data_IF_645167947299
#
_entry.id   IF_645167947299
#
_cell.length_a   1.000
_cell.length_b   1.000
_cell.length_c   1.000
_cell.angle_alpha   90.00
_cell.angle_beta   90.00
_cell.angle_gamma   90.00
#
_symmetry.space_group_name_H-M   'P 1'
#
loop_
_entity.id
_entity.type
_entity.pdbx_description
1 polymer ?
#
# COMPACT_ATOMS: atom_id res chain seq x y z
N UNK A 1 3.12 19.48 -20.24
CA UNK A 1 3.35 19.70 -18.95
C UNK A 1 4.75 18.66 -18.51
N UNK A 2 5.87 19.13 -17.83
CA UNK A 2 6.47 18.15 -17.35
C UNK A 2 6.09 16.72 -16.53
N UNK A 3 6.23 15.13 -16.52
CA UNK A 3 6.22 14.26 -16.20
C UNK A 3 6.77 14.13 -14.57
N UNK A 4 5.77 13.71 -13.85
CA UNK A 4 6.14 13.47 -12.61
C UNK A 4 7.45 12.70 -12.25
N UNK A 5 8.21 12.61 -12.01
CA UNK A 5 9.57 11.92 -11.44
C UNK A 5 8.96 10.96 -10.74
N UNK A 6 9.34 9.17 -11.04
CA UNK A 6 9.10 8.02 -10.62
C UNK A 6 8.83 8.11 -9.04
N UNK A 7 8.59 7.12 -8.49
CA UNK A 7 8.54 6.81 -6.84
C UNK A 7 9.98 7.09 -6.28
N UNK A 8 10.91 5.92 -6.94
CA UNK A 8 11.80 6.02 -5.73
C UNK A 8 12.42 7.42 -5.88
N UNK A 9 12.24 8.43 -7.52
CA UNK A 9 13.45 9.21 -7.56
C UNK A 9 12.34 10.74 -6.66
N UNK A 10 11.28 10.38 -6.70
CA UNK A 10 10.46 11.74 -5.89
C UNK A 10 10.66 11.16 -4.38
N UNK A 11 10.86 10.16 -3.62
CA UNK A 11 11.62 9.86 -2.66
C UNK A 11 12.83 10.05 -2.04
N UNK A 12 13.81 10.33 -3.22
CA UNK A 12 15.12 10.87 -3.21
C UNK A 12 15.29 12.40 -2.82
N UNK A 13 14.54 12.82 -4.01
CA UNK A 13 14.44 14.41 -3.91
C UNK A 13 13.83 15.15 -3.19
N UNK A 14 12.61 14.27 -2.16
CA UNK A 14 11.81 14.82 -1.23
C UNK A 14 13.15 14.81 0.04
N UNK A 15 13.20 13.60 -0.06
CA UNK A 15 14.43 13.34 1.61
C UNK A 15 15.59 14.84 1.10
N UNK A 16 16.03 14.83 0.26
CA UNK A 16 17.13 15.55 -0.08
C UNK A 16 16.83 17.28 0.82
N UNK A 17 15.49 17.36 0.55
CA UNK A 17 14.81 18.79 0.80
C UNK A 17 13.92 18.73 2.07
N UNK A 18 13.81 18.23 2.42
CA UNK A 18 12.90 17.64 4.05
C UNK A 18 13.30 18.67 4.93
N UNK A 19 11.77 19.58 5.64
CA UNK A 19 12.56 20.18 6.81
C UNK A 19 11.80 20.10 8.04
N UNK A 20 11.08 19.06 7.83
CA UNK A 20 10.31 18.20 9.33
C UNK A 20 10.80 17.17 9.11
N UNK A 21 11.02 16.01 8.46
CA UNK A 21 11.20 14.96 8.33
C UNK A 21 12.68 14.32 8.20
N UNK A 22 13.71 13.81 8.64
CA UNK A 22 15.18 13.41 8.73
C UNK A 22 15.28 12.11 8.65
N UNK A 23 15.72 11.66 8.06
CA UNK A 23 16.68 10.12 7.89
C UNK A 23 17.87 10.06 8.91
N UNK A 24 18.06 9.17 9.57
CA UNK A 24 18.73 8.71 10.73
C UNK A 24 19.73 7.56 10.52
N UNK A 25 21.06 7.31 9.87
CA UNK A 25 21.87 6.50 9.20
C UNK A 25 21.71 5.44 10.41
N UNK A 26 22.03 5.52 11.70
CA UNK A 26 21.82 4.50 12.60
C UNK A 26 20.53 3.62 12.89
N UNK A 27 19.47 4.38 12.37
CA UNK A 27 18.31 3.73 12.74
C UNK A 27 18.33 2.85 11.50
N UNK A 28 18.56 3.53 10.16
CA UNK A 28 18.76 3.05 8.99
C UNK A 28 19.98 1.63 9.07
N UNK A 29 20.73 1.19 9.59
CA UNK A 29 21.74 0.48 9.96
C UNK A 29 20.70 -0.61 10.75
N UNK A 30 20.14 0.19 12.10
CA UNK A 30 19.73 -0.93 12.81
C UNK A 30 18.55 -2.08 12.21
N UNK A 31 17.70 -1.08 11.50
CA UNK A 31 16.85 -1.88 10.49
C UNK A 31 17.38 -3.04 9.23
N UNK A 32 18.35 -2.53 8.98
CA UNK A 32 19.13 -3.37 7.80
C UNK A 32 20.08 -4.68 8.58
N UNK A 33 20.11 -4.55 9.61
CA UNK A 33 20.66 -5.56 10.55
C UNK A 33 19.79 -6.48 10.87
N UNK A 34 18.57 -5.48 11.40
CA UNK A 34 17.18 -6.54 11.95
C UNK A 34 16.98 -7.46 10.72
N UNK A 35 16.78 -6.75 9.80
CA UNK A 35 16.09 -7.70 8.23
C UNK A 35 17.69 -8.52 7.78
N UNK A 36 18.74 -8.43 8.00
CA UNK A 36 19.24 -9.39 7.93
C UNK A 36 19.82 -10.33 8.76
N UNK A 37 19.15 -10.34 9.85
CA UNK A 37 19.15 -11.85 10.94
C UNK A 37 17.98 -12.15 10.30
N UNK A 38 16.87 -11.80 9.51
CA UNK A 38 15.46 -12.66 9.34
C UNK A 38 15.59 -12.94 7.89
N UNK A 39 16.91 -12.97 7.25
CA UNK A 39 16.64 -12.39 5.67
C UNK A 39 16.46 -14.13 4.77
N UNK A 40 16.46 -15.52 5.79
CA UNK A 40 16.11 -16.49 5.21
C UNK A 40 14.67 -16.99 5.67
N UNK A 41 14.15 -15.65 6.60
CA UNK A 41 12.82 -16.19 7.38
C UNK A 41 11.62 -16.47 5.98
N UNK A 42 10.60 -16.87 5.87
CA UNK A 42 9.54 -16.52 5.10
C UNK A 42 9.02 -15.54 5.15
N UNK A 43 8.97 -14.50 6.10
CA UNK A 43 8.71 -13.02 6.04
C UNK A 43 9.38 -12.44 5.19
N UNK A 44 10.56 -12.56 4.45
CA UNK A 44 11.43 -11.69 3.59
C UNK A 44 11.37 -12.80 2.25
N UNK A 45 9.83 -13.10 1.69
CA UNK A 45 9.72 -13.23 0.62
C UNK A 45 8.55 -12.64 -0.27
N UNK A 46 8.09 -12.82 -1.68
CA UNK A 46 6.92 -12.64 -1.95
C UNK A 46 5.64 -13.48 -1.36
N UNK A 47 5.70 -14.28 -0.82
CA UNK A 47 4.82 -15.09 0.27
C UNK A 47 4.41 -14.81 1.39
N UNK A 48 5.58 -13.50 1.82
CA UNK A 48 5.26 -12.64 3.17
C UNK A 48 3.59 -11.39 3.08
N UNK A 49 3.17 -11.71 1.28
CA UNK A 49 1.83 -11.12 1.07
C UNK A 49 0.49 -12.04 1.56
N UNK A 50 0.87 -13.53 1.63
CA UNK A 50 -0.43 -14.30 2.24
C UNK A 50 -0.36 -13.80 3.99
N UNK A 51 0.73 -13.90 4.57
CA UNK A 51 0.31 -13.33 5.58
C UNK A 51 -0.14 -11.96 6.40
N UNK A 52 -0.20 -11.17 5.32
CA UNK A 52 -0.84 -9.83 5.43
C UNK A 52 -2.35 -9.98 4.66
N UNK A 53 -2.41 -10.88 3.89
CA UNK A 53 -4.08 -10.86 3.13
C UNK A 53 -4.59 -12.56 3.93
N UNK A 54 -4.98 -12.56 5.31
CA UNK A 54 -5.16 -14.02 5.44
C UNK A 54 -6.98 -14.61 4.84
N UNK A 55 -7.75 -13.25 4.44
CA UNK A 55 -8.93 -13.31 3.59
C UNK A 55 -8.76 -13.16 2.10
N UNK A 56 -8.04 -13.41 2.10
CA UNK A 56 -7.80 -12.92 0.45
C UNK A 56 -7.59 -15.18 -0.51
N UNK A 57 -8.91 -15.15 -1.33
CA UNK A 57 -9.00 -16.06 -2.23
C UNK A 57 -7.75 -16.70 -2.14
N UNK A 58 -7.75 -18.43 -1.89
CA UNK A 58 -6.39 -19.18 -2.48
C UNK A 58 -5.76 -18.31 -3.73
N UNK A 59 -4.51 -18.02 -4.15
CA UNK A 59 -4.32 -17.71 -5.17
C UNK A 59 -4.06 -18.66 -6.70
N UNK A 60 -4.85 -19.30 -6.75
CA UNK A 60 -4.75 -20.33 -7.27
C UNK A 60 -5.89 -20.63 -8.68
N UNK A 61 -6.68 -19.31 -8.70
CA UNK A 61 -7.39 -18.87 -9.71
C UNK A 61 -7.10 -17.32 -10.19
N UNK A 62 -7.90 -17.70 -11.15
CA UNK A 62 -8.08 -15.75 -12.11
C UNK A 62 -9.54 -15.28 -10.65
N UNK A 63 -10.16 -15.68 -9.89
CA UNK A 63 -10.74 -15.40 -8.83
C UNK A 63 -10.05 -14.51 -7.89
N UNK A 64 -8.57 -15.07 -7.53
CA UNK A 64 -7.66 -14.12 -6.33
C UNK A 64 -7.59 -12.65 -7.37
N UNK A 65 -7.12 -12.77 -7.91
CA UNK A 65 -6.52 -11.51 -9.21
C UNK A 65 -8.10 -10.58 -9.21
N UNK A 66 -9.02 -10.81 -9.52
CA UNK A 66 -10.14 -10.15 -9.53
C UNK A 66 -10.42 -9.67 -7.79
N UNK A 67 -10.06 -10.43 -7.10
CA UNK A 67 -10.66 -9.84 -5.71
C UNK A 67 -9.85 -8.59 -5.30
N UNK A 68 -8.01 -9.26 -5.43
CA UNK A 68 -7.01 -8.36 -5.51
C UNK A 68 -7.43 -6.95 -5.84
N UNK A 69 -7.86 -6.81 -7.45
CA UNK A 69 -8.09 -5.55 -8.01
C UNK A 69 -9.33 -4.88 -6.77
N UNK A 70 -10.03 -5.58 -6.96
CA UNK A 70 -10.77 -5.17 -5.42
C UNK A 70 -10.92 -4.22 -4.95
N UNK A 71 -9.92 -5.33 -3.72
CA UNK A 71 -9.64 -4.58 -2.35
C UNK A 71 -8.63 -3.20 -2.59
N UNK A 72 -7.38 -3.39 -3.70
CA UNK A 72 -6.55 -2.55 -3.81
C UNK A 72 -6.83 -1.34 -4.24
N UNK A 73 -7.65 -1.41 -5.24
CA UNK A 73 -8.57 0.03 -5.76
C UNK A 73 -9.72 0.89 -4.42
N UNK A 74 -9.94 -0.09 -3.42
CA UNK A 74 -10.64 0.60 -2.59
C UNK A 74 -9.39 0.55 -0.88
N UNK A 75 -8.04 0.26 -1.41
CA UNK A 75 -6.98 0.31 -0.31
C UNK A 75 -6.68 2.17 -0.19
N UNK A 76 -7.73 2.52 0.73
CA UNK A 76 -7.62 3.83 1.00
C UNK A 76 -8.61 4.25 2.14
N UNK A 77 -8.14 4.80 3.28
CA UNK A 77 -8.76 5.45 4.57
C UNK A 77 -9.63 4.74 5.49
N UNK A 78 -8.77 3.82 6.01
CA UNK A 78 -9.18 2.84 6.89
C UNK A 78 -9.57 3.65 8.73
N UNK A 79 -8.68 4.02 8.62
CA UNK A 79 -9.11 4.95 10.04
C UNK A 79 -10.15 5.77 10.59
N UNK A 80 -10.63 5.58 11.68
CA UNK A 80 -11.57 6.47 12.32
C UNK A 80 -11.47 8.00 12.13
N UNK A 81 -12.62 8.53 12.65
CA UNK A 81 -12.46 10.19 13.06
C UNK A 81 -12.14 10.07 15.17
N UNK A 82 -12.77 9.06 15.02
CA UNK A 82 -12.67 8.43 16.56
C UNK A 82 -11.97 7.45 16.34
N UNK A 83 -11.01 6.56 17.24
CA UNK A 83 -10.53 5.65 17.94
C UNK A 83 -11.92 4.75 18.57
N UNK A 84 -12.59 5.45 18.90
CA UNK A 84 -13.19 4.49 19.90
C UNK A 84 -14.37 3.91 18.72
N UNK A 85 -14.69 4.78 17.92
CA UNK A 85 -15.58 4.65 16.30
C UNK A 85 -15.25 3.73 15.24
N UNK A 86 -15.13 2.39 15.38
CA UNK A 86 -14.12 1.96 14.32
C UNK A 86 -15.09 1.10 13.37
N UNK A 87 -15.13 1.00 11.65
CA UNK A 87 -15.74 0.15 11.13
C UNK A 87 -15.55 -1.58 11.66
N UNK A 88 -16.38 -1.78 12.07
CA UNK A 88 -16.27 -3.47 12.46
C UNK A 88 -16.97 -4.37 11.14
N UNK A 89 -16.55 -5.29 10.71
CA UNK A 89 -16.50 -6.62 10.12
C UNK A 89 -16.85 -8.06 10.67
N UNK A 90 -17.55 -9.05 11.04
CA UNK A 90 -17.09 -10.29 11.68
C UNK A 90 -17.28 -11.19 10.24
N UNK A 91 -16.31 -11.84 10.57
CA UNK A 91 -16.47 -12.95 9.19
C UNK A 91 -15.70 -14.47 9.91
N UNK A 92 -16.52 -15.11 9.59
CA UNK A 92 -15.98 -16.46 10.23
C UNK A 92 -15.92 -16.43 12.05
N UNK A 93 -16.22 -15.83 12.96
CA UNK A 93 -16.37 -16.14 14.20
C UNK A 93 -14.59 -15.04 14.58
N UNK A 94 -14.44 -14.14 13.94
CA UNK A 94 -13.27 -12.65 14.08
C UNK A 94 -14.34 -11.97 13.47
N UNK A 95 -13.79 -10.47 14.80
CA UNK A 95 -14.19 -9.52 14.13
C UNK A 95 -13.25 -8.56 13.63
N UNK A 96 -13.12 -7.90 12.35
CA UNK A 96 -11.70 -7.29 11.87
C UNK A 96 -12.28 -6.01 11.70
N UNK A 97 -10.50 -4.90 12.01
CA UNK A 97 -10.94 -3.64 11.45
C UNK A 97 -9.79 -3.10 10.72
N UNK A 98 -9.63 -2.00 10.36
CA UNK A 98 -8.68 -1.07 9.72
C UNK A 98 -9.03 -1.78 8.34
N UNK A 99 -7.83 -2.11 7.48
CA UNK A 99 -7.50 -2.55 6.09
C UNK A 99 -8.69 -4.00 6.02
N UNK A 100 -8.39 -4.94 7.31
CA UNK A 100 -8.93 -6.14 7.04
C UNK A 100 -10.50 -6.05 6.92
N UNK A 101 -11.24 -5.19 7.73
CA UNK A 101 -12.39 -4.81 7.42
C UNK A 101 -13.06 -5.24 6.02
N UNK A 102 -12.69 -4.13 5.12
CA UNK A 102 -12.67 -4.27 3.53
C UNK A 102 -12.50 -5.47 3.19
N UNK A 103 -11.33 -6.20 3.67
CA UNK A 103 -11.22 -7.68 2.87
C UNK A 103 -11.92 -8.79 3.59
N UNK A 104 -12.75 -8.65 4.89
CA UNK A 104 -13.84 -9.65 5.26
C UNK A 104 -15.11 -9.36 4.41
N UNK A 105 -15.17 -7.42 4.36
CA UNK A 105 -16.67 -7.41 3.62
C UNK A 105 -16.83 -8.26 1.96
N UNK A 106 -15.80 -7.44 1.44
CA UNK A 106 -15.03 -8.44 -0.01
C UNK A 106 -15.54 -9.91 0.30
N UNK A 107 -15.02 -10.55 0.79
CA UNK A 107 -14.82 -11.85 0.88
C UNK A 107 -16.41 -12.42 1.07
N UNK A 108 -17.13 -11.83 2.56
CA UNK A 108 -18.18 -12.17 2.68
C UNK A 108 -18.97 -11.60 1.70
N UNK A 109 -18.78 -10.97 0.53
CA UNK A 109 -20.16 -10.62 -0.34
C UNK A 109 -20.10 -11.72 -1.34
N UNK A 110 -18.29 -12.42 -1.35
CA UNK A 110 -18.54 -13.07 -2.51
C UNK A 110 -19.03 -14.61 -2.25
N UNK A 111 -19.32 -15.03 -0.56
CA UNK A 111 -19.21 -16.12 -0.38
C UNK A 111 -21.30 -16.52 0.22
N UNK A 112 -21.61 -14.50 0.11
CA UNK A 112 -23.23 -14.56 -0.37
C UNK A 112 -23.59 -14.73 -1.95
N UNK A 113 -22.57 -14.62 -2.33
CA UNK A 113 -23.25 -14.85 -3.94
C UNK A 113 -23.37 -13.22 -4.72
N UNK A 114 -22.55 -11.97 -4.16
CA UNK A 114 -22.76 -11.05 -4.51
C UNK A 114 -21.53 -10.99 -5.70
N UNK A 115 -21.40 -10.83 -7.26
CA UNK A 115 -20.35 -10.73 -7.98
C UNK A 115 -19.51 -9.80 -8.34
N UNK A 116 -19.39 -9.20 -6.68
CA UNK A 116 -18.17 -7.93 -6.44
C UNK A 116 -16.89 -7.64 -6.90
N UNK A 117 -16.42 -8.79 -7.60
CA UNK A 117 -15.22 -8.72 -8.54
C UNK A 117 -15.67 -9.17 -9.67
N UNK A 118 -16.89 -9.33 -10.33
CA UNK A 118 -16.93 -9.29 -11.72
C UNK A 118 -16.82 -7.76 -12.01
N UNK A 119 -16.28 -6.84 -13.38
CA UNK A 119 -16.20 -5.81 -13.95
C UNK A 119 -17.61 -5.36 -14.32
N UNK A 120 -18.43 -6.23 -15.02
CA UNK A 120 -19.13 -6.36 -15.09
C UNK A 120 -20.55 -5.29 -14.10
N UNK A 121 -20.22 -6.00 -13.00
CA UNK A 121 -21.16 -5.44 -11.75
C UNK A 121 -20.93 -4.66 -11.49
N UNK A 122 -19.71 -4.73 -10.94
CA UNK A 122 -18.93 -3.18 -10.22
C UNK A 122 -18.75 -1.75 -11.35
N UNK A 123 -18.42 -2.14 -12.24
CA UNK A 123 -19.20 -0.67 -13.00
C UNK A 123 -20.51 -0.10 -13.22
N UNK A 124 -21.41 -0.94 -12.45
CA UNK A 124 -22.57 -0.46 -12.82
C UNK A 124 -23.53 -0.49 -11.26
N UNK A 125 -22.99 -0.95 -10.30
CA UNK A 125 -23.27 -1.10 -9.17
C UNK A 125 -23.61 0.30 -8.77
N UNK A 126 -25.01 0.30 -7.71
CA UNK A 126 -25.27 1.34 -6.83
C UNK A 126 -24.21 2.12 -5.65
N UNK A 127 -24.53 3.19 -5.14
CA UNK A 127 -23.55 3.47 -3.65
C UNK A 127 -24.59 2.95 -2.56
N UNK A 128 -25.82 2.45 -2.94
CA UNK A 128 -26.27 2.04 -1.62
C UNK A 128 -25.69 0.26 -1.97
N UNK A 129 -25.65 -0.67 -3.20
CA UNK A 129 -25.94 -1.57 -3.63
C UNK A 129 -24.03 -1.59 -2.67
N UNK A 130 -23.06 -1.06 -2.90
CA UNK A 130 -21.65 -1.12 -2.19
C UNK A 130 -21.85 -0.82 -0.98
N UNK A 131 -22.67 0.12 -0.73
CA UNK A 131 -22.93 0.32 0.80
C UNK A 131 -23.07 -1.05 1.90
N UNK A 132 -24.28 -1.81 1.22
CA UNK A 132 -24.95 -3.24 1.34
C UNK A 132 -23.46 -4.12 1.44
N UNK A 133 -22.93 -4.35 0.55
CA UNK A 133 -21.51 -5.04 0.88
C UNK A 133 -20.56 -4.50 1.25
N UNK A 134 -20.13 -3.28 1.88
CA UNK A 134 -19.70 -2.91 2.91
C UNK A 134 -19.84 -2.70 4.05
N UNK A 135 -21.06 -3.32 4.38
CA UNK A 135 -21.68 -2.59 5.54
C UNK A 135 -20.83 -3.12 6.76
N UNK A 136 -20.91 -2.58 7.74
CA UNK A 136 -20.21 -2.92 9.18
C UNK A 136 -21.77 -3.59 9.82
N UNK A 137 -20.97 -4.40 10.88
CA UNK A 137 -21.44 -5.24 12.23
C UNK A 137 -21.95 -4.40 13.27
N UNK A 138 -21.42 -3.13 13.32
CA UNK A 138 -21.71 -1.88 14.24
C UNK A 138 -22.09 -0.28 13.90
N UNK A 139 -22.36 0.28 14.44
CA UNK A 139 -22.90 1.78 14.08
C UNK A 139 -22.32 2.62 12.93
N UNK A 140 -21.09 2.27 12.94
CA UNK A 140 -19.62 2.77 12.12
C UNK A 140 -19.57 2.51 11.10
N UNK A 141 -20.20 2.96 9.73
CA UNK A 141 -20.27 2.69 8.74
C UNK A 141 -18.63 2.93 8.10
N UNK A 142 -18.43 2.10 7.17
CA UNK A 142 -17.23 2.01 6.47
C UNK A 142 -16.50 3.68 5.44
N UNK A 143 -15.57 4.28 6.16
CA UNK A 143 -15.61 5.29 5.75
C UNK A 143 -15.37 5.60 4.21
N UNK A 144 -15.48 6.43 3.62
CA UNK A 144 -15.32 7.27 1.79
C UNK A 144 -15.70 5.62 1.03
N UNK A 145 -17.05 5.79 1.20
CA UNK A 145 -18.30 4.79 0.70
C UNK A 145 -18.16 5.30 -0.75
N UNK A 146 -18.54 6.58 -0.86
CA UNK A 146 -19.03 7.33 -2.23
C UNK A 146 -17.60 7.09 -3.09
N UNK A 147 -16.55 7.74 -2.03
CA UNK A 147 -14.84 7.25 -3.22
C UNK A 147 -14.71 6.24 -3.28
N UNK A 148 -14.70 4.57 -2.85
CA UNK A 148 -14.74 3.95 -2.66
C UNK A 148 -15.59 3.26 -4.59
N UNK A 149 -16.96 4.02 -4.37
CA UNK A 149 -17.55 3.64 -5.20
C UNK A 149 -17.08 4.01 -6.12
N UNK A 150 -16.87 5.40 -6.96
CA UNK A 150 -16.26 5.87 -7.82
C UNK A 150 -14.98 5.38 -8.49
N UNK A 151 -14.17 4.91 -7.48
CA UNK A 151 -12.59 4.37 -7.73
C UNK A 151 -12.97 3.26 -8.72
N UNK A 152 -13.88 1.94 -7.69
CA UNK A 152 -14.17 0.88 -8.01
C UNK A 152 -14.85 1.06 -9.70
N UNK A 153 -16.13 1.77 -9.37
CA UNK A 153 -16.48 2.21 -10.92
C UNK A 153 -15.87 2.48 -12.14
N UNK A 154 -14.54 3.37 -11.91
CA UNK A 154 -14.07 3.42 -13.17
C UNK A 154 -13.26 2.82 -13.12
N UNK A 155 -12.41 1.97 -12.38
CA UNK A 155 -11.50 1.10 -12.67
C UNK A 155 -12.11 -0.24 -13.49
N UNK A 156 -13.74 -0.47 -13.53
CA UNK A 156 -14.71 -1.46 -13.77
C UNK A 156 -14.78 -1.13 -15.50
N UNK A 157 -15.07 0.19 -15.74
CA UNK A 157 -15.19 0.62 -17.25
C UNK A 157 -13.56 0.34 -17.73
N UNK A 158 -12.81 0.53 -17.37
CA UNK A 158 -11.60 0.65 -17.65
C UNK A 158 -11.06 -0.99 -17.81
N UNK A 159 -11.10 -1.82 -17.36
CA UNK A 159 -11.06 -3.20 -17.42
C UNK A 159 -12.24 -3.83 -18.48
N UNK A 160 -13.41 -3.50 -18.61
CA UNK A 160 -14.46 -3.81 -19.31
C UNK A 160 -13.80 -3.59 -20.67
N UNK A 161 -13.28 -2.01 -21.26
CA UNK A 161 -12.60 -1.50 -22.57
C UNK A 161 -11.44 -2.68 -22.57
N UNK A 162 -10.85 -3.22 -21.65
CA UNK A 162 -9.68 -4.26 -21.90
C UNK A 162 -9.61 -5.40 -21.40
N UNK A 163 -10.93 -5.89 -21.89
CA UNK A 163 -11.17 -7.34 -22.42
C UNK A 163 -11.58 -8.18 -20.70
N UNK A 164 -12.05 -7.11 -19.97
CA UNK A 164 -13.11 -7.18 -18.94
C UNK A 164 -12.56 -8.19 -17.67
N UNK A 165 -11.61 -8.48 -17.43
CA UNK A 165 -10.70 -8.31 -16.30
C UNK A 165 -9.36 -7.95 -16.30
N UNK A 166 -8.80 -7.90 -15.09
CA UNK A 166 -7.60 -7.57 -14.70
C UNK A 166 -6.40 -8.01 -15.01
N UNK A 167 -6.32 -9.31 -15.33
CA UNK A 167 -5.43 -10.19 -16.16
C UNK A 167 -5.01 -9.46 -17.93
N UNK A 168 -6.40 -9.42 -18.07
CA UNK A 168 -6.29 -8.90 -19.52
C UNK A 168 -5.77 -7.70 -19.56
N UNK A 169 -6.52 -6.62 -19.23
CA UNK A 169 -5.63 -5.52 -18.91
C UNK A 169 -3.96 -5.25 -18.65
N UNK A 170 -4.22 -5.88 -17.65
CA UNK A 170 -1.92 -5.87 -17.19
C UNK A 170 -1.39 -6.47 -18.28
N UNK A 171 -2.40 -7.48 -19.01
CA UNK A 171 -0.98 -8.14 -19.85
C UNK A 171 -0.06 -7.00 -20.97
N UNK A 172 -0.73 -6.02 -21.12
CA UNK A 172 -0.09 -5.02 -21.97
C UNK A 172 0.79 -4.52 -21.64
N UNK A 173 1.06 -5.04 -20.49
CA UNK A 173 2.76 -4.37 -20.17
C UNK A 173 3.49 -5.38 -20.24
N UNK A 174 3.25 -6.62 -20.59
CA UNK A 174 3.98 -7.19 -21.29
C UNK A 174 5.66 -8.12 -20.27
N UNK A 175 4.66 -8.78 -18.75
CA UNK A 175 5.31 -8.76 -17.44
C UNK A 175 6.41 -7.79 -17.06
N UNK A 176 6.28 -6.42 -16.97
CA UNK A 176 7.26 -5.96 -16.93
C UNK A 176 6.55 -4.89 -15.52
N UNK A 177 7.35 -4.91 -14.70
CA UNK A 177 6.09 -4.21 -13.39
C UNK A 177 6.58 -2.40 -13.45
N UNK A 178 7.75 -1.90 -14.08
CA UNK A 178 7.30 -0.43 -14.22
C UNK A 178 6.27 0.09 -15.12
N UNK A 179 6.17 -0.98 -16.71
CA UNK A 179 5.11 -0.86 -17.19
C UNK A 179 3.82 -0.98 -16.89
N UNK A 180 3.60 -1.91 -16.03
CA UNK A 180 2.22 -2.38 -15.21
C UNK A 180 1.66 -0.80 -14.51
N UNK A 181 2.68 -0.78 -13.47
CA UNK A 181 2.67 0.77 -12.94
C UNK A 181 1.75 2.24 -13.40
N UNK A 182 3.12 2.12 -14.72
CA UNK A 182 2.33 3.45 -16.01
C UNK A 182 0.98 3.09 -16.43
N UNK A 183 0.72 1.57 -16.69
CA UNK A 183 -0.27 1.47 -17.41
C UNK A 183 -1.62 1.58 -16.48
N UNK A 184 -1.30 1.22 -15.31
CA UNK A 184 -2.81 1.75 -14.33
C UNK A 184 -2.36 2.91 -14.11
N UNK A 185 -1.72 3.91 -13.94
CA UNK A 185 -1.42 5.52 -13.34
C UNK A 185 -2.39 5.84 -15.07
N UNK A 186 -1.86 5.07 -15.77
CA UNK A 186 -2.54 6.14 -17.41
C UNK A 186 -3.53 5.63 -17.94
N UNK A 187 -4.09 4.80 -17.39
CA UNK A 187 -5.79 4.56 -17.99
C UNK A 187 -6.45 4.52 -16.39
N UNK A 188 -6.51 4.62 -15.52
CA UNK A 188 -6.85 4.59 -14.41
C UNK A 188 -6.66 5.96 -13.36
N UNK A 189 -7.21 7.02 -13.49
CA UNK A 189 -6.76 7.99 -13.03
C UNK A 189 -6.89 8.08 -11.73
N UNK A 190 -7.87 7.71 -10.88
CA UNK A 190 -7.98 7.48 -9.56
C UNK A 190 -6.07 6.97 -8.82
N UNK A 191 -5.60 5.88 -10.00
CA UNK A 191 -4.76 5.64 -9.59
C UNK A 191 -3.61 7.07 -9.84
N UNK A 192 -3.60 7.61 -10.07
CA UNK A 192 -2.64 8.79 -10.56
C UNK A 192 -2.48 9.48 -8.85
N UNK A 193 -1.42 9.01 -8.08
CA UNK A 193 -1.20 9.84 -7.00
C UNK A 193 0.20 10.53 -7.33
N UNK A 194 -0.08 11.81 -7.42
CA UNK A 194 1.25 12.90 -7.51
C UNK A 194 0.81 13.92 -6.95
N UNK A 195 1.72 14.59 -6.61
CA UNK A 195 1.75 15.86 -5.86
C UNK A 195 3.09 16.85 -6.45
N UNK A 196 2.85 18.35 -6.17
CA UNK A 196 3.90 19.32 -6.45
C UNK A 196 4.66 20.05 -5.14
N UNK A 197 5.79 19.53 -5.10
CA UNK A 197 7.10 19.71 -3.88
C UNK A 197 8.39 20.76 -4.66
N UNK A 198 8.64 21.54 -3.80
CA UNK A 198 9.56 23.14 -4.34
C UNK A 198 9.14 23.11 -5.60
N UNK A 199 8.53 22.88 -6.54
CA UNK A 199 7.83 23.90 -7.74
C UNK A 199 8.29 22.05 -8.84
N UNK A 200 8.62 21.29 -8.17
CA UNK A 200 8.77 19.83 -9.48
C UNK A 200 7.45 19.11 -9.03
N UNK A 201 7.10 18.45 -9.82
CA UNK A 201 5.91 17.37 -10.57
C UNK A 201 6.79 15.74 -9.73
N UNK A 202 5.93 15.65 -8.36
CA UNK A 202 6.42 14.11 -8.14
C UNK A 202 5.25 13.08 -8.07
N UNK A 203 5.79 11.48 -7.78
CA UNK A 203 4.56 10.86 -7.53
C UNK A 203 5.00 9.60 -6.99
N UNK A 204 3.76 9.23 -5.88
CA UNK A 204 4.18 8.11 -4.96
C UNK A 204 3.28 6.83 -5.57
N UNK A 205 2.27 6.42 -6.38
CA UNK A 205 1.61 5.86 -7.23
C UNK A 205 1.49 4.44 -6.03
N UNK A 206 1.38 4.94 -4.89
CA UNK A 206 1.14 3.59 -3.78
C UNK A 206 -0.14 2.71 -3.56
N UNK A 207 -1.16 3.04 -4.55
CA UNK A 207 -2.17 1.92 -4.89
C UNK A 207 -1.69 1.19 -6.28
N UNK A 208 -1.16 1.59 -7.03
CA UNK A 208 -0.86 0.92 -8.34
C UNK A 208 0.48 0.15 -7.81
N UNK A 209 1.48 0.71 -7.06
CA UNK A 209 2.58 0.05 -6.89
C UNK A 209 2.05 -1.76 -5.79
N UNK A 210 0.75 -1.44 -4.88
CA UNK A 210 0.32 -2.39 -4.02
C UNK A 210 -0.40 -3.28 -5.20
N UNK A 211 -0.87 -3.14 -5.83
CA UNK A 211 -1.62 -3.70 -7.44
C UNK A 211 -0.73 -4.83 -7.74
N UNK A 212 0.20 -3.77 -8.24
CA UNK A 212 1.30 -5.09 -8.73
C UNK A 212 2.04 -5.71 -7.90
N UNK A 213 2.82 -4.97 -7.28
CA UNK A 213 3.43 -6.07 -5.96
C UNK A 213 2.35 -7.38 -5.27
N UNK A 214 0.83 -7.24 -5.34
CA UNK A 214 0.32 -8.00 -5.02
C UNK A 214 0.18 -9.10 -5.89
N UNK A 215 -0.73 -8.62 -7.26
CA UNK A 215 -0.45 -9.14 -8.82
C UNK A 215 1.04 -10.30 -8.74
N UNK A 216 1.93 -10.03 -8.19
CA UNK A 216 3.67 -10.54 -8.66
C UNK A 216 3.28 -11.41 -7.37
N UNK A 217 2.63 -11.11 -6.18
CA UNK A 217 2.86 -12.45 -5.16
C UNK A 217 1.67 -13.75 -5.56
N UNK A 218 0.92 -13.21 -5.87
CA UNK A 218 -0.28 -13.98 -6.11
C UNK A 218 0.44 -14.85 -7.76
N UNK A 219 1.26 -14.00 -8.71
CA UNK A 219 1.80 -14.97 -9.97
C UNK A 219 2.87 -16.08 -9.76
N UNK A 220 3.47 -15.56 -8.25
CA UNK A 220 4.87 -16.38 -7.57
C UNK A 220 4.17 -17.44 -6.82
N UNK A 221 3.30 -17.45 -6.41
CA UNK A 221 2.05 -19.07 -5.34
C UNK A 221 1.95 -19.66 -6.64
N UNK A 222 1.56 -19.19 -8.18
CA UNK A 222 1.14 -20.15 -9.23
C UNK A 222 2.57 -20.95 -9.60
N UNK A 223 3.57 -20.01 -9.86
CA UNK A 223 4.94 -20.69 -10.50
C UNK A 223 4.38 -20.04 -11.94
N UNK A 224 3.93 -18.91 -11.98
CA UNK A 224 3.47 -17.80 -12.96
C UNK A 224 4.54 -16.97 -12.88
N UNK A 225 4.80 -16.63 -12.25
CA UNK A 225 5.52 -15.03 -11.22
C UNK A 225 6.78 -14.40 -11.99
N UNK A 226 6.78 -15.09 -13.31
CA UNK A 226 7.83 -14.35 -14.10
C UNK A 226 7.67 -12.69 -14.62
N UNK A 227 7.88 -11.84 -13.75
CA UNK A 227 7.03 -10.59 -13.63
C UNK A 227 9.30 -9.73 -13.62
N UNK A 228 9.60 -9.20 -14.76
CA UNK A 228 10.73 -8.32 -14.45
C UNK A 228 10.56 -6.61 -14.14
N UNK A 229 11.74 -6.36 -13.76
CA UNK A 229 11.60 -5.31 -13.32
C UNK A 229 10.94 -4.87 -12.53
N UNK A 230 10.72 -5.68 -11.13
CA UNK A 230 10.09 -5.44 -9.44
C UNK A 230 10.62 -4.93 -8.61
N UNK A 231 12.21 -4.90 -9.02
CA UNK A 231 13.09 -3.77 -7.76
C UNK A 231 12.51 -2.51 -8.49
N UNK A 232 12.32 -1.92 -9.27
CA UNK A 232 10.99 -0.59 -9.56
C UNK A 232 10.24 -0.04 -8.48
N UNK A 233 9.73 -1.23 -8.33
CA UNK A 233 8.62 -0.85 -6.74
C UNK A 233 9.56 -0.32 -5.59
N UNK A 234 8.83 0.68 -4.84
CA UNK A 234 9.50 1.13 -3.52
C UNK A 234 8.81 0.41 -2.64
N UNK A 235 8.87 0.93 -1.32
CA UNK A 235 7.44 0.59 -0.32
C UNK A 235 6.54 1.68 -0.53
N UNK A 236 5.47 1.23 0.45
CA UNK A 236 4.43 1.93 -0.49
C UNK A 236 4.00 2.44 0.70
N UNK A 237 3.82 4.06 0.59
CA UNK A 237 3.93 5.15 1.52
C UNK A 237 2.70 5.67 1.85
N UNK A 238 2.24 4.69 2.61
CA UNK A 238 0.76 4.75 3.47
C UNK A 238 1.21 5.67 4.78
N UNK A 239 0.55 5.62 6.01
CA UNK A 239 -0.06 6.10 7.29
C UNK A 239 1.06 4.88 8.28
N UNK A 240 1.30 4.03 8.37
CA UNK A 240 1.34 3.02 9.39
C UNK A 240 2.95 2.83 9.09
N UNK A 241 3.67 2.75 7.95
CA UNK A 241 4.62 2.25 7.45
C UNK A 241 5.59 3.60 7.81
N UNK A 242 5.58 4.72 8.15
CA UNK A 242 5.63 5.81 8.76
C UNK A 242 6.01 5.81 9.44
N UNK A 243 4.97 5.71 10.29
CA UNK A 243 4.38 4.99 11.98
C UNK A 243 5.77 4.41 12.45
N UNK A 244 6.16 2.83 12.01
CA UNK A 244 7.08 2.13 12.28
C UNK A 244 8.70 2.72 12.19
N UNK A 245 8.81 3.34 11.16
CA UNK A 245 10.31 3.59 10.56
C UNK A 245 10.83 4.79 11.56
N UNK A 246 9.75 5.54 12.10
CA UNK A 246 9.38 6.67 13.44
C UNK A 246 10.31 5.90 14.59
N UNK A 247 9.43 4.67 15.15
CA UNK A 247 9.63 3.44 16.33
C UNK A 247 10.53 3.15 16.12
N UNK A 248 11.24 2.75 14.78
CA UNK A 248 12.62 1.86 14.46
C UNK A 248 13.80 2.71 14.78
N UNK A 249 13.71 3.95 14.91
CA UNK A 249 14.57 5.32 14.82
C UNK A 249 15.18 5.75 13.41
N UNK A 250 14.36 4.99 12.50
CA UNK A 250 14.70 5.45 10.89
C UNK A 250 14.41 6.79 10.84
N UNK A 251 13.16 7.16 11.02
CA UNK A 251 12.56 8.85 10.48
C UNK A 251 12.59 9.67 11.90
N UNK A 252 12.62 10.49 11.78
CA UNK A 252 12.86 11.28 12.80
C UNK A 252 12.08 12.67 12.38
N UNK A 253 11.08 12.80 13.36
CA UNK A 253 10.21 14.61 12.95
C UNK A 253 10.82 15.57 13.58
N UNK A 254 10.56 16.85 13.31
CA UNK A 254 10.74 18.06 13.92
C UNK A 254 9.63 18.14 14.91
N UNK A 255 9.93 18.49 16.03
CA UNK A 255 8.84 19.10 17.36
C UNK A 255 7.83 19.89 16.71
N UNK A 256 7.75 20.43 15.85
CA UNK A 256 6.71 21.07 15.84
C UNK A 256 5.94 20.51 14.54
N UNK A 257 6.26 19.31 14.03
CA UNK A 257 5.16 18.43 12.92
C UNK A 257 4.90 17.32 14.20
N UNK A 258 5.43 16.88 14.69
CA UNK A 258 5.18 15.98 16.08
C UNK A 258 4.21 16.36 17.02
N UNK A 259 4.32 17.86 17.14
CA UNK A 259 3.58 18.41 17.84
C UNK A 259 2.08 18.85 17.40
N UNK A 260 1.90 18.81 15.62
CA UNK A 260 1.28 18.94 15.15
C UNK A 260 0.17 17.66 15.01
N UNK A 261 0.85 16.77 14.69
CA UNK A 261 0.22 15.09 14.68
C UNK A 261 -0.06 14.72 15.87
N UNK A 262 0.37 14.64 17.12
CA UNK A 262 0.03 14.90 18.65
C UNK A 262 -1.32 15.57 18.88
N UNK A 263 -1.55 16.60 18.35
CA UNK A 263 -2.97 17.48 18.29
C UNK A 263 -4.05 17.10 17.30
N UNK A 264 -3.82 15.98 16.89
CA UNK A 264 -4.78 15.69 15.70
C UNK A 264 -5.05 15.95 14.46
N UNK A 265 -3.85 17.22 13.92
CA UNK A 265 -3.76 18.03 12.96
C UNK A 265 -4.31 17.22 11.63
N UNK A 266 -5.03 17.13 10.64
CA UNK A 266 -5.40 16.78 9.29
C UNK A 266 -4.28 17.25 8.47
N UNK A 267 -3.10 16.55 8.07
CA UNK A 267 -2.43 17.05 6.79
C UNK A 267 -2.64 16.77 5.30
N UNK A 268 -3.37 17.98 4.66
CA UNK A 268 -3.98 17.79 3.58
C UNK A 268 -3.09 17.31 2.31
N UNK A 269 -3.69 16.47 1.74
CA UNK A 269 -2.43 15.19 0.25
C UNK A 269 -2.17 16.59 -0.42
N UNK A 270 -0.76 16.63 -0.21
CA UNK A 270 0.34 17.26 -1.10
C UNK A 270 0.37 18.60 -0.54
N UNK A 271 0.22 18.81 0.96
CA UNK A 271 0.92 19.67 2.13
C UNK A 271 2.36 19.16 2.08
N UNK A 272 2.95 20.15 2.75
CA UNK A 272 4.73 19.67 2.29
C UNK A 272 5.14 18.52 3.56
N UNK A 273 4.47 18.72 4.74
CA UNK A 273 4.84 17.83 5.61
C UNK A 273 4.10 16.61 5.33
N UNK A 274 3.03 16.17 4.35
CA UNK A 274 2.31 14.95 4.09
C UNK A 274 3.60 14.33 3.24
N UNK A 275 3.84 15.25 2.14
CA UNK A 275 4.80 14.76 0.99
C UNK A 275 5.77 14.75 1.79
N UNK A 276 6.27 15.43 2.74
CA UNK A 276 8.25 14.77 3.04
C UNK A 276 8.26 13.68 4.08
N UNK A 277 6.91 12.92 4.90
CA UNK A 277 6.69 11.91 5.48
C UNK A 277 6.73 10.58 4.59
N UNK A 278 5.55 10.94 3.44
CA UNK A 278 6.14 9.58 2.39
C UNK A 278 7.21 9.53 2.01
N UNK A 279 7.81 10.96 1.27
CA UNK A 279 9.07 10.83 0.47
C UNK A 279 10.03 10.24 1.25
N UNK A 280 10.52 11.04 2.49
CA UNK A 280 11.67 10.61 3.43
C UNK A 280 11.31 8.96 3.90
N UNK A 281 9.83 8.85 3.75
CA UNK A 281 9.61 6.82 4.14
C UNK A 281 10.40 6.05 3.10
N UNK A 282 9.75 6.84 1.86
CA UNK A 282 10.01 6.20 0.73
C UNK A 282 11.57 5.97 0.67
N UNK A 283 12.72 6.95 0.57
CA UNK A 283 13.95 6.67 0.39
C UNK A 283 14.97 6.37 1.68
N UNK A 284 13.79 6.41 2.90
CA UNK A 284 14.98 5.47 4.04
C UNK A 284 14.62 3.77 3.62
N UNK A 285 13.65 3.31 3.05
CA UNK A 285 13.47 2.09 2.65
C UNK A 285 14.59 1.49 1.54
N UNK A 286 14.45 2.18 0.71
CA UNK A 286 15.90 2.23 -0.59
C UNK A 286 16.89 2.39 0.44
N UNK A 287 17.87 2.95 1.01
CA UNK A 287 18.53 3.36 1.91
C UNK A 287 19.12 2.17 2.74
N UNK A 288 17.64 1.42 3.47
CA UNK A 288 17.75 -0.04 4.22
C UNK A 288 17.78 -1.34 3.13
N UNK A 289 17.27 -0.88 2.28
CA UNK A 289 17.79 -2.17 1.32
C UNK A 289 19.11 -2.27 0.31
N UNK A 290 19.50 -0.72 0.13
CA UNK A 290 20.95 -0.82 0.10
C UNK A 290 22.08 -1.35 0.88
N UNK A 291 21.63 -1.34 1.93
CA UNK A 291 22.57 -1.27 3.04
C UNK A 291 22.18 -2.82 3.66
N UNK A 292 21.07 -3.61 3.19
CA UNK A 292 21.13 -5.24 3.85
C UNK A 292 21.81 -5.64 2.77
N UNK A 293 21.68 -5.02 1.07
CA UNK A 293 22.32 -5.81 -0.19
C UNK A 293 23.90 -6.01 0.19
N UNK A 294 24.42 -4.44 0.89
CA UNK A 294 25.78 -4.74 1.12
C UNK A 294 26.49 -5.88 1.63
N UNK A 295 25.32 -5.72 2.82
CA UNK A 295 26.15 -6.86 3.98
C UNK A 295 25.58 -8.50 3.29
N UNK A 296 24.31 -8.49 3.08
CA UNK A 296 24.69 -10.22 2.06
C UNK A 296 25.64 -10.11 1.33
N UNK A 297 26.35 -9.27 0.43
CA UNK A 297 27.07 -9.76 -0.05
C UNK A 297 28.52 -9.60 0.58
N UNK A 298 28.90 -8.94 1.86
CA UNK A 298 30.19 -9.16 2.19
C UNK A 298 29.91 -10.39 3.23
N UNK A 299 28.88 -10.53 4.03
CA UNK A 299 28.88 -11.76 4.78
C UNK A 299 28.39 -13.36 4.28
N UNK A 300 27.31 -13.25 3.09
CA UNK A 300 27.11 -14.25 2.55
C UNK A 300 27.86 -14.89 1.88
N UNK A 301 28.32 -13.81 0.58
CA UNK A 301 28.99 -13.81 -0.77
C UNK A 301 27.70 -13.86 -1.83
N UNK A 302 26.87 -13.61 -1.72
CA UNK A 302 25.38 -13.82 -2.55
C UNK A 302 24.72 -12.81 -2.74
N UNK A 303 23.90 -12.69 -4.00
CA UNK A 303 23.37 -11.53 -4.39
C UNK A 303 22.05 -11.41 -3.60
N UNK A 304 21.35 -10.07 -3.26
CA UNK A 304 20.27 -9.88 -2.26
C UNK A 304 19.16 -9.92 -3.13
N UNK A 305 18.31 -10.80 -2.94
CA UNK A 305 17.36 -10.44 -3.57
C UNK A 305 15.41 -10.11 -3.17
N UNK A 306 15.80 -9.30 -1.71
CA UNK A 306 14.96 -8.52 -0.95
C UNK A 306 14.56 -7.23 -1.40
N UNK A 307 13.98 -6.82 -2.24
CA UNK A 307 13.30 -5.66 -2.73
C UNK A 307 12.77 -5.26 -2.08
N UNK A 308 12.35 -3.52 -2.04
CA UNK A 308 12.29 -2.63 -1.03
C UNK A 308 10.38 -2.85 -0.88
N UNK A 309 9.59 -3.91 -1.90
CA UNK A 309 8.20 -4.14 -1.41
C UNK A 309 8.34 -5.04 -0.86
N UNK A 310 9.13 -6.53 -0.82
CA UNK A 310 9.06 -7.24 0.08
C UNK A 310 9.46 -6.51 1.22
N UNK A 311 10.30 -5.94 1.76
CA UNK A 311 10.66 -5.01 2.77
C UNK A 311 9.50 -4.67 3.70
N UNK A 312 8.16 -3.81 2.53
CA UNK A 312 6.86 -3.12 3.31
C UNK A 312 5.86 -4.17 3.46
N UNK A 313 6.44 -5.22 2.76
CA UNK A 313 5.11 -6.95 2.89
C UNK A 313 6.04 -6.75 4.59
N UNK A 314 6.93 -6.76 5.07
CA UNK A 314 7.41 -7.01 6.45
C UNK A 314 6.89 -6.27 7.41
N UNK A 315 7.50 -4.49 7.24
CA UNK A 315 7.05 -3.52 7.84
C UNK A 315 5.75 -3.17 8.29
N UNK A 316 5.01 -3.42 7.39
CA UNK A 316 3.24 -3.44 7.55
C UNK A 316 2.72 -4.07 8.53
N UNK A 317 3.04 -5.21 8.50
CA UNK A 317 2.72 -6.51 9.04
C UNK A 317 3.07 -5.81 10.90
N UNK A 318 4.44 -5.89 10.84
CA UNK A 318 5.31 -5.47 11.71
C UNK A 318 4.47 -3.93 12.67
N UNK A 319 4.01 -3.47 11.72
CA UNK A 319 3.51 -1.44 12.55
C UNK A 319 2.68 -1.96 13.49
N UNK A 320 1.52 -3.09 12.47
CA UNK A 320 0.74 -3.56 12.81
C UNK A 320 0.65 -4.83 14.49
N UNK A 321 1.75 -5.43 14.15
CA UNK A 321 1.66 -6.09 15.88
C UNK A 321 2.25 -5.36 16.92
N UNK A 322 2.76 -3.96 16.42
CA UNK A 322 3.75 -3.17 17.69
C UNK A 322 2.86 -1.83 17.94
N UNK A 323 1.60 -1.80 17.65
CA UNK A 323 0.95 -0.90 17.28
C UNK A 323 0.38 -0.07 18.65
N UNK A 324 0.48 -0.91 19.48
CA UNK A 324 0.31 -0.31 21.11
C UNK A 324 1.54 0.41 21.91
N UNK A 325 3.04 -0.21 21.32
CA UNK A 325 4.27 0.27 21.89
C UNK A 325 4.38 1.24 21.01
N UNK A 326 3.64 1.65 19.82
CA UNK A 326 4.16 3.22 18.87
C UNK A 326 2.84 3.93 19.43
N UNK A 327 1.95 3.48 20.15
CA UNK A 327 0.42 4.69 20.50
C UNK A 327 1.01 6.00 20.89
N UNK A 328 2.48 5.85 21.46
CA UNK A 328 3.11 7.75 21.32
C UNK A 328 3.68 8.64 20.21
N UNK A 329 3.69 7.84 18.76
CA UNK A 329 4.12 8.14 17.81
C UNK A 329 2.51 8.57 16.80
N UNK A 330 2.07 9.08 17.05
CA UNK A 330 0.77 9.39 16.14
C UNK A 330 1.23 9.09 14.52
N UNK A 331 -0.13 8.50 14.19
CA UNK A 331 -0.37 8.40 12.77
C UNK A 331 -0.17 9.93 12.09
N UNK A 332 0.30 9.73 10.97
CA UNK A 332 -0.11 11.57 9.94
C UNK A 332 -1.81 11.20 8.94
N UNK A 333 -2.70 11.94 9.57
CA UNK A 333 -3.97 11.74 8.89
C UNK A 333 -4.19 12.75 8.00
N UNK A 334 -4.30 11.91 7.02
CA UNK A 334 -4.51 12.69 5.49
C UNK A 334 -5.71 11.79 4.50
N UNK A 335 -6.71 12.57 4.43
CA UNK A 335 -8.13 12.34 3.99
C UNK A 335 -8.10 12.01 2.66
N UNK A 336 -8.12 10.98 2.07
CA UNK A 336 -7.90 11.28 0.64
C UNK A 336 -7.83 10.00 -0.20
N UNK A 337 -8.01 9.68 -1.50
CA UNK A 337 -8.20 8.19 -1.95
C UNK A 337 -6.66 8.03 -2.24
N UNK A 338 -5.57 8.34 -1.70
CA UNK A 338 -4.18 7.99 -2.15
C UNK A 338 -3.68 7.24 -0.81
N UNK A 339 -4.73 7.23 0.10
CA UNK A 339 -3.69 7.09 1.53
C UNK A 339 -4.12 5.32 2.04
#
# INVERSE_FOLDING_TARGET
MEKPLLPRESGQFVAERSKDVFIRDAGVQKVAEMLFSLRRSEFLTASGWKVANPLAPAPTSDQALNWLFVVDTMNFCFWPDNEAQQCEVTYKGATYTGFMTLCAAITRAMEEGVPITDPKYFSKMSVEELGKVLRSDNETAMPMVQERHQVLTEGGRVLLEHGGSFRSFISQAGNDAQKMVELIVEKIPSYRDEATYEGRKISFNKRAQILVADFWAVMEARGEGYITNIDCLTMFADYRVPQALVYLGVLEYSDALMEALKNGELLPSGDRREVEIRGCSIWSVELIKERLHKMVQEKDGKVCSINSAIIDFYLWPFAKQHHREMAHIPIHPTRCIFY
#
